data_IF_449712373609
#
_entry.id   IF_449712373609
#
_cell.length_a   1.000
_cell.length_b   1.000
_cell.length_c   1.000
_cell.angle_alpha   90.00
_cell.angle_beta   90.00
_cell.angle_gamma   90.00
#
_symmetry.space_group_name_H-M   'P 1'
#
loop_
_entity.id
_entity.type
_entity.pdbx_description
1 polymer ?
#
# COMPACT_ATOMS: atom_id res chain seq x y z
N UNK A 1 4.22 -12.36 9.89
CA UNK A 1 4.39 -13.09 11.45
C UNK A 1 5.86 -12.55 11.92
N UNK A 2 6.98 -12.67 10.49
CA UNK A 2 8.20 -12.05 10.89
C UNK A 2 7.99 -10.56 10.73
N UNK A 3 7.02 -9.52 9.73
CA UNK A 3 6.99 -8.33 10.46
C UNK A 3 6.50 -7.79 11.38
N UNK A 4 5.85 -8.73 11.96
CA UNK A 4 5.89 -8.08 13.55
C UNK A 4 6.37 -8.77 14.42
N UNK A 5 7.09 -9.19 14.09
CA UNK A 5 8.23 -9.58 15.28
C UNK A 5 9.61 -8.78 15.39
N UNK A 6 9.91 -8.00 13.66
CA UNK A 6 11.29 -7.61 13.50
C UNK A 6 10.68 -6.01 13.85
N UNK A 7 8.74 -6.11 13.66
CA UNK A 7 8.35 -4.43 14.21
C UNK A 7 8.53 -4.24 15.46
N UNK A 8 8.34 -5.37 16.78
CA UNK A 8 8.11 -5.23 17.47
C UNK A 8 9.63 -5.07 18.08
N UNK A 9 10.83 -6.02 17.57
CA UNK A 9 12.09 -5.82 18.07
C UNK A 9 12.77 -4.61 18.05
N UNK A 10 12.15 -4.04 16.90
CA UNK A 10 12.21 -2.49 16.83
C UNK A 10 11.75 -1.05 17.36
N UNK A 11 10.71 -1.32 17.39
CA UNK A 11 9.96 -0.68 18.74
C UNK A 11 10.09 -0.79 20.55
N UNK A 12 10.96 -1.75 20.54
CA UNK A 12 11.21 -2.60 21.79
C UNK A 12 12.14 -1.56 22.78
N UNK A 13 13.07 -0.73 21.71
CA UNK A 13 14.01 0.12 22.29
C UNK A 13 15.33 -0.49 22.63
N UNK A 14 15.38 -2.36 22.38
CA UNK A 14 16.60 -3.05 22.50
C UNK A 14 18.06 -2.55 21.76
N UNK A 15 17.59 -1.60 20.67
CA UNK A 15 19.04 -1.57 20.12
C UNK A 15 19.19 -0.27 20.43
N UNK A 16 20.94 -1.02 20.76
CA UNK A 16 21.89 -0.05 21.95
C UNK A 16 22.81 -0.07 21.21
N UNK A 17 23.27 -0.77 19.82
CA UNK A 17 24.48 -0.74 19.29
C UNK A 17 24.11 -0.29 17.97
N UNK A 18 25.26 -0.16 16.62
CA UNK A 18 24.92 0.59 15.19
C UNK A 18 25.19 -0.77 14.62
N UNK A 19 25.19 -1.55 15.26
CA UNK A 19 24.90 -3.23 14.76
C UNK A 19 23.46 -3.78 14.38
N UNK A 20 23.01 -3.64 15.96
CA UNK A 20 21.68 -4.34 15.96
C UNK A 20 20.97 -3.18 15.44
N UNK A 21 21.23 -2.19 15.12
CA UNK A 21 20.28 -0.91 14.27
C UNK A 21 20.32 -1.66 12.66
N UNK A 22 21.40 -1.82 11.99
CA UNK A 22 21.44 -2.74 11.14
C UNK A 22 21.09 -3.52 10.92
N UNK A 23 21.01 -4.40 11.51
CA UNK A 23 20.30 -5.90 11.86
C UNK A 23 18.83 -5.68 11.63
N UNK A 24 18.60 -4.80 12.51
CA UNK A 24 17.00 -4.35 12.68
C UNK A 24 16.46 -3.94 11.82
N UNK A 25 17.04 -3.28 10.91
CA UNK A 25 16.47 -2.52 9.32
C UNK A 25 16.31 -3.82 8.13
N UNK A 26 17.76 -4.46 8.40
CA UNK A 26 17.88 -5.38 7.51
C UNK A 26 16.40 -6.53 7.39
N UNK A 27 16.33 -6.58 8.73
CA UNK A 27 15.14 -7.66 9.15
C UNK A 27 13.66 -7.16 8.92
N UNK A 28 13.73 -6.04 9.25
CA UNK A 28 12.29 -5.41 8.57
C UNK A 28 12.12 -5.30 7.63
N UNK A 29 13.62 -4.83 6.16
CA UNK A 29 13.42 -4.94 4.99
C UNK A 29 12.87 -6.06 4.38
N UNK A 30 13.45 -6.98 4.90
CA UNK A 30 13.19 -8.71 4.36
C UNK A 30 11.84 -8.93 4.47
N UNK A 31 11.20 -8.49 5.53
CA UNK A 31 9.78 -8.64 5.94
C UNK A 31 8.85 -7.93 5.15
N UNK A 32 9.05 -6.63 3.96
CA UNK A 32 8.20 -6.09 3.59
C UNK A 32 7.87 -6.58 2.10
N UNK A 33 8.29 -7.71 1.66
CA UNK A 33 8.09 -8.61 0.58
C UNK A 33 6.57 -8.72 0.50
N UNK A 34 5.85 -8.52 1.60
CA UNK A 34 4.24 -8.21 0.77
C UNK A 34 4.09 -7.37 -0.36
N UNK A 35 4.95 -6.22 -0.22
CA UNK A 35 4.76 -5.14 -1.40
C UNK A 35 5.24 -6.03 -3.23
N UNK A 36 5.90 -7.19 -3.08
CA UNK A 36 6.24 -8.02 -4.50
C UNK A 36 4.78 -8.60 -4.17
N UNK A 37 4.19 -9.29 -3.39
CA UNK A 37 2.66 -9.71 -3.59
C UNK A 37 1.36 -8.58 -4.37
N UNK A 38 1.47 -7.68 -3.85
CA UNK A 38 0.74 -6.44 -3.48
C UNK A 38 0.65 -5.81 -5.34
N UNK A 39 2.17 -6.06 -6.11
CA UNK A 39 2.06 -5.48 -7.23
C UNK A 39 1.94 -6.74 -8.08
N UNK A 40 2.32 -8.32 -8.24
CA UNK A 40 1.54 -8.89 -9.03
C UNK A 40 0.26 -9.14 -8.86
N UNK A 41 -0.56 -9.00 -7.43
CA UNK A 41 -1.91 -9.31 -7.86
C UNK A 41 -2.48 -8.02 -8.25
N UNK A 42 -1.97 -7.16 -8.13
CA UNK A 42 -2.35 -5.74 -9.36
C UNK A 42 -2.03 -5.99 -10.74
N UNK A 43 -1.02 -6.57 -10.99
CA UNK A 43 -0.88 -6.86 -12.65
C UNK A 43 -0.89 -7.85 -12.87
N UNK A 44 -1.70 -8.88 -12.41
CA UNK A 44 -2.19 -9.77 -13.01
C UNK A 44 -4.02 -9.91 -13.70
N UNK A 45 -4.30 -8.63 -13.17
CA UNK A 45 -5.77 -7.75 -13.53
C UNK A 45 -5.33 -7.27 -14.89
N UNK A 46 -4.34 -7.34 -15.10
CA UNK A 46 -4.19 -6.55 -16.96
C UNK A 46 -3.19 -7.57 -17.78
N UNK A 47 -4.07 -7.59 -19.26
CA UNK A 47 -3.48 -8.44 -20.11
C UNK A 47 -1.74 -8.52 -19.75
N UNK A 48 -1.34 -9.13 -20.78
CA UNK A 48 0.36 -9.27 -21.02
C UNK A 48 1.45 -7.97 -21.49
N UNK A 49 0.70 -7.45 -22.67
CA UNK A 49 0.85 -6.20 -22.87
C UNK A 49 0.79 -4.64 -21.91
N UNK A 50 0.01 -4.76 -20.98
CA UNK A 50 0.02 -3.71 -20.08
C UNK A 50 0.30 -3.98 -18.74
N UNK A 51 0.59 -5.55 -18.38
CA UNK A 51 1.66 -5.90 -17.36
C UNK A 51 2.12 -5.48 -16.69
N UNK A 52 3.72 -5.09 -17.46
CA UNK A 52 4.55 -4.65 -16.96
C UNK A 52 4.64 -2.69 -17.09
N UNK A 53 3.19 -2.12 -17.58
CA UNK A 53 2.99 -1.20 -17.36
C UNK A 53 2.11 -0.78 -15.70
N UNK A 54 1.17 -2.50 -15.61
CA UNK A 54 0.66 -2.13 -14.51
C UNK A 54 1.50 -1.97 -13.08
N UNK A 55 2.25 -2.86 -13.33
CA UNK A 55 2.88 -3.69 -12.52
C UNK A 55 4.38 -2.37 -12.08
N UNK A 56 4.55 -1.45 -12.58
CA UNK A 56 5.40 0.08 -12.44
C UNK A 56 3.82 0.88 -11.53
N UNK A 57 3.00 1.03 -12.15
CA UNK A 57 1.94 2.42 -12.23
C UNK A 57 1.37 2.36 -11.20
N UNK A 58 0.67 0.52 -10.82
CA UNK A 58 -0.05 0.68 -9.33
C UNK A 58 0.87 0.93 -8.26
N UNK A 59 1.92 -0.06 -7.67
CA UNK A 59 2.43 0.98 -6.91
C UNK A 59 3.24 2.67 -6.29
N UNK A 60 3.62 3.12 -8.05
CA UNK A 60 3.67 4.76 -8.09
C UNK A 60 2.22 5.37 -7.40
N UNK A 61 1.28 4.95 -7.96
CA UNK A 61 -0.18 5.93 -7.79
C UNK A 61 -0.04 5.80 -5.90
N UNK A 62 0.13 4.04 -5.53
CA UNK A 62 0.16 4.05 -4.18
C UNK A 62 1.13 5.11 -3.03
N UNK A 63 2.24 5.12 -3.53
CA UNK A 63 2.59 5.56 -3.04
C UNK A 63 2.71 7.57 -3.33
N UNK A 64 2.04 7.92 -4.30
CA UNK A 64 1.70 9.60 -4.27
C UNK A 64 0.52 9.70 -3.65
N UNK A 65 -0.46 8.83 -3.54
CA UNK A 65 -1.38 9.05 -2.58
C UNK A 65 -0.95 8.87 -0.88
N UNK A 66 0.13 8.71 -0.71
CA UNK A 66 0.41 8.94 0.82
C UNK A 66 0.56 9.77 1.21
N UNK A 67 1.42 11.03 0.51
CA UNK A 67 1.28 12.65 0.80
C UNK A 67 0.01 12.98 0.92
N UNK A 68 -1.30 12.45 -0.08
CA UNK A 68 -2.89 13.23 0.22
C UNK A 68 -3.18 13.03 1.03
N UNK A 69 -3.39 11.78 1.33
CA UNK A 69 -3.64 11.29 3.09
C UNK A 69 -2.95 12.00 4.03
N UNK A 70 -1.43 12.04 4.03
CA UNK A 70 -0.99 12.98 5.34
C UNK A 70 -1.36 14.58 5.05
N UNK A 71 -1.95 14.96 4.09
CA UNK A 71 -2.29 16.58 4.03
C UNK A 71 -3.72 16.47 4.64
N UNK A 72 -4.71 15.50 3.83
CA UNK A 72 -5.71 15.21 4.78
C UNK A 72 -5.57 15.12 6.36
N UNK A 73 -4.65 14.18 6.91
CA UNK A 73 -4.61 14.31 8.17
C UNK A 73 -3.91 15.35 8.94
N UNK A 74 -3.00 15.77 8.71
CA UNK A 74 -1.95 16.88 9.21
C UNK A 74 -2.80 18.33 9.27
N UNK A 75 -3.09 19.09 8.12
CA UNK A 75 -3.40 19.70 7.42
C UNK A 75 -4.71 20.49 7.61
N UNK A 76 -5.56 19.26 7.55
CA UNK A 76 -7.07 19.82 7.78
C UNK A 76 -7.48 19.11 9.28
N UNK A 77 -7.21 17.90 9.71
CA UNK A 77 -7.64 17.53 10.92
C UNK A 77 -6.73 17.89 12.28
N UNK A 78 -5.17 18.22 12.22
CA UNK A 78 -4.77 18.32 12.84
C UNK A 78 -4.87 20.06 13.30
N UNK A 79 -4.55 20.50 11.80
CA UNK A 79 -4.21 22.11 12.18
C UNK A 79 -5.61 23.13 12.39
N UNK A 80 -6.47 22.72 11.83
CA UNK A 80 -7.80 23.53 11.60
C UNK A 80 -8.87 23.18 12.79
N UNK A 81 -8.93 21.94 13.15
CA UNK A 81 -9.74 21.46 14.11
C UNK A 81 -9.20 21.29 15.55
N UNK A 82 -8.00 21.41 15.76
CA UNK A 82 -7.30 21.11 16.89
C UNK A 82 -7.76 19.74 17.45
N UNK A 83 -7.81 18.41 16.56
CA UNK A 83 -8.69 17.41 17.62
C UNK A 83 -7.15 16.32 17.86
N UNK A 84 -7.63 15.57 18.83
CA UNK A 84 -6.69 14.87 19.75
C UNK A 84 -5.93 13.94 18.65
N UNK A 85 -4.47 13.82 18.44
CA UNK A 85 -3.84 12.86 17.49
C UNK A 85 -4.61 11.70 17.33
N UNK A 86 -5.31 10.76 18.34
CA UNK A 86 -5.76 9.79 18.19
C UNK A 86 -7.04 10.19 17.45
N UNK A 87 -7.91 10.76 17.35
CA UNK A 87 -9.11 10.81 17.11
C UNK A 87 -9.36 11.22 15.41
N UNK A 88 -8.16 12.22 15.20
CA UNK A 88 -7.63 12.43 14.00
C UNK A 88 -7.24 11.36 12.83
N UNK A 89 -6.46 10.26 13.71
CA UNK A 89 -5.96 9.02 13.13
C UNK A 89 -6.89 8.58 13.02
N UNK A 90 -7.92 7.80 13.85
CA UNK A 90 -9.49 7.20 14.05
C UNK A 90 -10.30 7.46 12.39
N UNK A 91 -10.82 8.77 12.13
CA UNK A 91 -11.13 9.36 11.33
C UNK A 91 -10.95 9.22 10.36
N UNK A 92 -9.34 9.19 9.71
CA UNK A 92 -8.93 9.22 8.54
C UNK A 92 -8.61 7.47 8.46
N UNK A 93 -8.40 7.00 8.87
CA UNK A 93 -8.38 5.37 9.32
C UNK A 93 -9.78 5.22 8.55
N UNK A 94 -10.83 5.56 9.31
CA UNK A 94 -11.97 5.14 8.70
C UNK A 94 -12.48 5.35 7.17
N UNK A 95 -11.72 6.81 6.73
CA UNK A 95 -12.59 7.39 5.72
C UNK A 95 -11.45 6.63 4.74
N UNK A 96 -10.32 6.12 4.93
CA UNK A 96 -10.03 5.62 3.93
C UNK A 96 -10.20 4.23 3.90
N UNK A 97 -10.63 3.07 5.10
CA UNK A 97 -11.32 1.75 5.08
C UNK A 97 -12.79 1.65 4.11
N UNK A 98 -13.12 2.82 4.27
CA UNK A 98 -14.53 3.33 3.57
C UNK A 98 -14.21 3.37 2.04
N UNK A 99 -13.43 3.75 1.59
CA UNK A 99 -13.22 4.04 0.20
C UNK A 99 -12.15 2.62 -0.23
N UNK A 100 -11.36 2.45 0.51
CA UNK A 100 -10.60 0.92 0.10
C UNK A 100 -11.58 -0.27 -0.24
N UNK A 101 -13.16 -0.46 0.69
CA UNK A 101 -13.93 -1.57 0.70
C UNK A 101 -14.75 -1.16 -0.79
N UNK A 102 -15.33 0.24 -0.27
CA UNK A 102 -15.86 0.55 -1.78
C UNK A 102 -15.06 0.24 -2.89
N UNK A 103 -14.07 0.88 -3.35
CA UNK A 103 -13.25 0.22 -4.54
C UNK A 103 -12.65 -1.43 -4.33
N UNK A 104 -12.98 -1.67 -3.30
CA UNK A 104 -12.50 -3.45 -3.67
C UNK A 104 -13.91 -4.13 -4.08
N UNK A 105 -15.15 -3.80 -3.31
CA UNK A 105 -16.66 -4.26 -4.33
C UNK A 105 -16.59 -3.93 -5.87
N UNK A 106 -15.99 -2.94 -6.12
CA UNK A 106 -16.36 -2.83 -7.33
C UNK A 106 -15.22 -3.28 -8.44
N UNK A 107 -14.48 -4.23 -7.72
CA UNK A 107 -13.20 -4.54 -8.15
C UNK A 107 -13.39 -5.98 -9.01
N UNK A 108 -13.28 -6.34 -9.97
CA UNK A 108 -13.91 -7.84 -10.56
C UNK A 108 -13.03 -8.71 -10.50
N UNK A 109 -14.02 -9.67 -9.72
CA UNK A 109 -13.21 -10.92 -9.58
C UNK A 109 -12.74 -11.94 -10.69
N UNK A 110 -11.25 -11.95 -10.40
CA UNK A 110 -10.09 -12.10 -11.17
C UNK A 110 -10.02 -13.76 -11.06
N UNK A 111 -10.57 -14.32 -10.19
CA UNK A 111 -10.49 -15.64 -10.51
C UNK A 111 -10.34 -16.71 -11.37
N UNK A 112 -11.60 -16.44 -12.25
CA UNK A 112 -11.94 -17.45 -13.40
C UNK A 112 -11.46 -16.55 -14.87
N UNK A 113 -10.94 -15.28 -15.02
CA UNK A 113 -10.56 -14.70 -16.12
C UNK A 113 -8.90 -15.84 -16.64
N UNK A 114 -9.25 -15.86 -17.68
CA UNK A 114 -7.80 -16.82 -18.50
C UNK A 114 -6.67 -15.39 -18.45
N UNK A 115 -5.51 -15.89 -18.02
CA UNK A 115 -4.25 -14.72 -17.88
C UNK A 115 -3.98 -14.67 -18.94
N UNK A 116 -4.12 -14.98 -20.21
CA UNK A 116 -3.75 -15.05 -21.67
C UNK A 116 -4.66 -13.80 -22.50
N UNK A 117 -4.80 -12.68 -22.42
CA UNK A 117 -5.95 -12.34 -23.13
C UNK A 117 -4.94 -10.81 -23.55
N UNK A 118 -4.81 -11.01 -24.89
CA UNK A 118 -4.55 -9.57 -24.84
C UNK A 118 -5.41 -8.69 -25.20
N UNK A 119 -5.34 -7.11 -24.25
CA UNK A 119 -6.25 -6.22 -24.46
C UNK A 119 -6.53 -5.83 -26.08
N UNK A 120 -7.70 -6.05 -26.83
CA UNK A 120 -7.66 -5.26 -28.30
C UNK A 120 -7.51 -4.06 -28.44
N UNK A 121 -6.48 -3.23 -28.73
CA UNK A 121 -6.30 -1.92 -29.08
C UNK A 121 -8.05 -1.95 -30.19
N UNK A 122 -9.07 -1.48 -28.92
CA UNK A 122 -9.74 -0.74 -30.01
C UNK A 122 -9.33 1.02 -30.29
N UNK A 123 -8.79 1.02 -31.45
CA UNK A 123 -8.87 1.78 -32.36
C UNK A 123 -10.21 1.90 -32.71
N UNK A 124 -10.38 3.53 -31.50
CA UNK A 124 -11.39 4.03 -31.48
C UNK A 124 -11.13 4.69 -33.62
N UNK A 125 -12.26 4.66 -34.36
CA UNK A 125 -12.22 5.02 -35.45
C UNK A 125 -12.19 6.70 -35.64
#
# INVERSE_FOLDING_TARGET
FFAIISGIYFFSGAIKNDMSMYIACAALGFSTGFWAIFVTMGAEQFGTNLRATAATTIPNMVRGSLPLINLMFVNWFQNINGWSFVNSAIITGIIVMVVTLSAAYFTEETFHKDLNYVEPEELMP
#
